data_IF_232859746008
#
_entry.id   IF_232859746008
#
_cell.length_a   1.000
_cell.length_b   1.000
_cell.length_c   1.000
_cell.angle_alpha   90.00
_cell.angle_beta   90.00
_cell.angle_gamma   90.00
#
_symmetry.space_group_name_H-M   'P 1'
#
loop_
_entity.id
_entity.type
_entity.pdbx_description
1 polymer ?
#
# COMPACT_ATOMS: atom_id res chain seq x y z
N UNK A 1 -43.25 37.88 -14.57
CA UNK A 1 -42.77 37.80 -13.07
C UNK A 1 -41.74 36.64 -13.04
N UNK A 2 -40.70 36.65 -13.19
CA UNK A 2 -39.62 35.19 -12.85
C UNK A 2 -38.99 35.39 -11.71
N UNK A 3 -38.93 34.04 -11.18
CA UNK A 3 -38.88 33.29 -9.53
C UNK A 3 -36.89 33.70 -9.62
N UNK A 4 -36.14 34.12 -8.61
CA UNK A 4 -35.48 34.14 -8.35
C UNK A 4 -34.07 32.85 -7.83
N UNK A 5 -33.08 32.52 -9.26
CA UNK A 5 -32.15 31.50 -8.74
C UNK A 5 -31.00 32.13 -8.40
N UNK A 6 -31.01 31.25 -6.58
CA UNK A 6 -29.64 31.43 -6.27
C UNK A 6 -28.98 30.59 -5.88
N UNK A 7 -27.46 30.79 -7.03
CA UNK A 7 -26.24 30.15 -7.13
C UNK A 7 -25.94 29.40 -5.64
N UNK A 8 -25.64 28.33 -4.89
CA UNK A 8 -25.18 28.13 -3.67
C UNK A 8 -23.48 26.87 -4.51
N UNK A 9 -22.43 27.96 -4.61
CA UNK A 9 -21.41 26.93 -4.63
C UNK A 9 -20.78 26.34 -3.19
N UNK A 10 -20.69 25.05 -2.98
CA UNK A 10 -20.32 24.57 -2.06
C UNK A 10 -18.68 23.97 -2.08
N UNK A 11 -17.96 24.21 -1.26
CA UNK A 11 -16.56 23.72 -1.17
C UNK A 11 -15.85 23.21 -0.44
N UNK A 12 -14.99 21.72 -0.54
CA UNK A 12 -15.18 21.06 0.45
C UNK A 12 -13.56 20.72 0.71
N UNK A 13 -13.17 21.73 2.19
CA UNK A 13 -12.01 22.08 2.55
C UNK A 13 -11.35 20.75 3.68
N UNK A 14 -10.68 20.22 3.96
CA UNK A 14 -9.81 18.98 4.34
C UNK A 14 -9.04 19.65 5.92
N UNK A 15 -8.82 18.64 6.66
CA UNK A 15 -8.14 18.84 8.15
C UNK A 15 -7.13 19.79 7.95
N UNK A 16 -5.74 19.09 7.22
CA UNK A 16 -4.65 19.63 7.14
C UNK A 16 -4.84 21.64 6.72
N UNK A 17 -5.59 21.39 5.98
CA UNK A 17 -5.93 23.14 5.94
C UNK A 17 -6.33 24.04 6.89
N UNK A 18 -6.97 23.83 7.87
CA UNK A 18 -7.54 24.63 8.73
C UNK A 18 -6.33 24.32 9.46
N UNK A 19 -5.81 23.41 10.12
CA UNK A 19 -4.58 23.37 11.23
C UNK A 19 -3.81 24.37 10.77
N UNK A 20 -3.42 24.19 9.48
CA UNK A 20 -2.23 25.15 9.16
C UNK A 20 -3.08 26.70 8.93
N UNK A 21 -4.33 26.95 8.91
CA UNK A 21 -5.20 28.56 8.82
C UNK A 21 -4.76 28.93 10.34
N UNK A 22 -4.85 27.85 10.84
CA UNK A 22 -4.83 28.54 12.65
C UNK A 22 -4.20 28.56 13.70
N UNK A 23 -2.82 28.58 12.90
CA UNK A 23 -1.55 28.35 13.29
C UNK A 23 -0.77 29.83 12.82
N UNK A 24 -1.10 30.15 12.19
CA UNK A 24 -0.60 31.66 12.06
C UNK A 24 -1.37 32.59 12.82
N UNK A 25 -1.14 32.94 13.56
CA UNK A 25 -1.71 33.89 15.04
C UNK A 25 -0.65 35.07 14.17
N UNK A 26 -2.12 36.17 13.94
CA UNK A 26 -1.72 37.69 13.18
C UNK A 26 -3.10 38.06 13.40
N UNK A 27 -3.95 37.80 12.67
CA UNK A 27 -5.31 38.83 12.07
C UNK A 27 -6.37 38.36 12.39
N UNK A 28 -7.00 37.14 13.33
CA UNK A 28 -7.97 36.79 13.45
C UNK A 28 -8.72 36.65 15.10
N UNK A 29 -9.43 37.62 14.75
CA UNK A 29 -10.67 37.80 16.04
C UNK A 29 -11.54 36.66 16.02
N UNK A 30 -11.36 36.13 16.90
CA UNK A 30 -12.62 34.53 17.40
C UNK A 30 -13.21 35.23 18.68
N UNK A 31 -14.48 35.69 18.62
CA UNK A 31 -15.31 35.99 20.24
C UNK A 31 -15.93 34.75 19.90
N UNK A 32 -15.52 33.36 21.51
CA UNK A 32 -16.29 32.49 21.69
C UNK A 32 -17.78 32.96 22.87
N UNK A 33 -19.20 32.76 22.21
CA UNK A 33 -19.98 32.85 22.93
C UNK A 33 -20.40 31.36 23.32
N UNK A 34 -20.37 30.63 24.14
CA UNK A 34 -21.46 29.80 25.11
C UNK A 34 -22.42 29.48 24.10
N UNK A 35 -23.01 29.23 24.00
CA UNK A 35 -24.64 28.32 23.54
C UNK A 35 -25.19 28.81 22.24
N UNK A 36 -25.69 27.97 21.56
CA UNK A 36 -26.85 28.48 20.67
C UNK A 36 -25.65 28.62 19.05
N UNK A 37 -26.48 26.89 17.92
CA UNK A 37 -26.52 27.51 16.44
C UNK A 37 -26.20 28.83 15.85
N UNK A 38 -25.32 29.24 15.17
CA UNK A 38 -25.42 29.40 13.63
C UNK A 38 -24.35 31.33 14.36
N UNK A 39 -23.29 31.44 13.20
CA UNK A 39 -22.56 32.70 13.54
C UNK A 39 -22.26 33.13 11.72
N UNK A 40 -22.14 34.29 11.43
CA UNK A 40 -21.49 34.56 9.89
C UNK A 40 -20.51 35.25 10.22
N UNK A 41 -19.00 35.31 9.08
CA UNK A 41 -18.09 36.06 9.14
C UNK A 41 -18.00 36.99 7.40
N UNK A 42 -18.14 38.22 7.91
CA UNK A 42 -17.40 38.80 6.46
C UNK A 42 -16.24 39.40 6.37
N UNK A 43 -15.50 38.85 5.16
CA UNK A 43 -13.77 39.86 5.12
C UNK A 43 -13.44 40.42 4.04
N UNK A 44 -13.03 41.62 3.80
CA UNK A 44 -12.58 42.35 2.97
C UNK A 44 -10.90 42.41 2.81
N UNK A 45 -10.42 42.02 1.35
CA UNK A 45 -9.13 42.29 1.36
C UNK A 45 -8.75 43.02 0.63
N UNK A 46 -7.48 43.51 1.45
CA UNK A 46 -6.42 44.70 0.89
C UNK A 46 -5.46 43.99 -0.40
N UNK A 47 -5.09 45.05 -1.30
CA UNK A 47 -4.53 45.12 -2.86
C UNK A 47 -3.01 44.54 -2.35
N UNK A 48 -2.73 43.16 -2.75
CA UNK A 48 -1.14 42.62 -3.13
C UNK A 48 -0.51 42.54 -4.47
N UNK A 49 0.75 43.53 -4.32
CA UNK A 49 1.43 43.24 -5.62
C UNK A 49 2.29 41.80 -5.48
N UNK A 50 2.47 40.86 -6.81
CA UNK A 50 3.56 39.91 -6.07
C UNK A 50 5.15 39.76 -7.05
N UNK A 51 5.65 39.31 -7.27
CA UNK A 51 6.49 39.27 -8.12
C UNK A 51 6.90 37.57 -7.88
N UNK A 52 7.26 37.41 -9.36
CA UNK A 52 7.18 35.91 -10.10
C UNK A 52 8.15 34.80 -10.17
N UNK A 53 9.33 35.41 -9.25
CA UNK A 53 10.18 34.51 -9.02
C UNK A 53 10.11 33.14 -7.78
N UNK A 54 9.02 33.59 -6.77
CA UNK A 54 9.09 32.83 -5.42
C UNK A 54 7.61 32.53 -5.31
N UNK A 55 6.91 31.11 -5.90
CA UNK A 55 5.58 30.85 -5.65
C UNK A 55 5.53 29.46 -5.23
N UNK A 56 5.20 29.12 -4.07
CA UNK A 56 5.19 28.23 -3.67
C UNK A 56 3.52 27.89 -3.93
N UNK A 57 3.23 26.31 -3.73
CA UNK A 57 1.66 25.50 -3.64
C UNK A 57 0.78 26.15 -3.59
N UNK A 58 0.76 26.75 -2.51
CA UNK A 58 -0.14 27.76 -1.28
C UNK A 58 -0.66 28.70 -2.12
N UNK A 59 0.20 29.31 -2.88
CA UNK A 59 -0.03 31.02 -3.34
C UNK A 59 -0.73 30.44 -4.73
N UNK A 60 -0.55 29.21 -5.19
CA UNK A 60 -0.47 28.50 -6.88
C UNK A 60 -2.30 28.28 -6.28
N UNK A 61 -2.57 27.59 -5.44
CA UNK A 61 -4.12 27.02 -5.07
C UNK A 61 -5.16 27.95 -4.75
N UNK A 62 -4.23 28.98 -3.93
CA UNK A 62 -4.84 30.45 -3.39
C UNK A 62 -5.49 31.01 -4.75
N UNK A 63 -4.25 31.06 -5.68
CA UNK A 63 -4.47 32.09 -7.30
C UNK A 63 -5.49 31.21 -7.92
N UNK A 64 -5.31 29.49 -7.79
CA UNK A 64 -6.30 28.83 -8.95
C UNK A 64 -7.90 29.09 -8.01
N UNK A 65 -8.20 29.16 -6.99
CA UNK A 65 -9.18 29.43 -6.43
C UNK A 65 -9.83 31.09 -6.52
N UNK A 66 -8.98 31.75 -6.69
CA UNK A 66 -9.70 33.25 -7.02
C UNK A 66 -9.80 33.32 -8.34
N UNK A 67 -8.53 32.89 -9.48
CA UNK A 67 -8.92 32.91 -10.94
C UNK A 67 -10.43 32.11 -11.36
N UNK A 68 -10.69 31.05 -10.46
CA UNK A 68 -12.10 30.73 -11.26
C UNK A 68 -13.10 31.40 -10.66
N UNK A 69 -13.01 32.12 -9.39
CA UNK A 69 -13.70 32.95 -8.61
C UNK A 69 -14.17 34.10 -9.35
N UNK A 70 -12.69 34.64 -10.26
CA UNK A 70 -12.59 35.58 -11.50
C UNK A 70 -13.09 35.17 -12.86
N UNK A 71 -12.63 34.20 -13.09
CA UNK A 71 -13.00 33.91 -14.95
C UNK A 71 -14.93 33.50 -14.76
N UNK A 72 -15.45 33.45 -13.34
CA UNK A 72 -16.66 33.40 -13.73
C UNK A 72 -17.47 34.38 -13.20
N UNK A 73 -16.72 35.44 -13.33
CA UNK A 73 -17.09 37.25 -12.95
C UNK A 73 -16.67 38.45 -14.08
N UNK A 74 -16.18 37.64 -15.44
CA UNK A 74 -16.28 38.37 -16.34
C UNK A 74 -17.89 38.22 -16.87
N UNK A 75 -19.11 39.48 -16.49
CA UNK A 75 -20.16 39.63 -16.36
C UNK A 75 -21.01 39.97 -15.54
N UNK A 76 -20.46 40.87 -14.28
CA UNK A 76 -20.44 41.48 -13.01
C UNK A 76 -21.60 43.14 -14.02
N UNK A 77 -23.24 42.69 -13.66
CA UNK A 77 -23.89 44.00 -13.61
C UNK A 77 -23.99 44.52 -12.13
N UNK A 78 -23.39 44.93 -11.61
CA UNK A 78 -23.54 45.96 -11.16
C UNK A 78 -24.05 45.61 -9.33
N UNK A 79 -24.51 44.25 -8.76
CA UNK A 79 -24.61 44.05 -7.71
C UNK A 79 -24.43 43.14 -6.71
N UNK A 80 -23.88 43.31 -5.36
CA UNK A 80 -23.35 42.51 -4.45
C UNK A 80 -23.84 40.93 -4.40
N UNK A 81 -22.84 39.92 -5.18
CA UNK A 81 -23.86 38.88 -4.48
C UNK A 81 -23.61 38.67 -2.64
N UNK A 82 -24.78 38.19 -2.27
CA UNK A 82 -24.80 37.43 -1.22
C UNK A 82 -24.45 35.91 -1.42
N UNK A 83 -22.95 35.60 -1.55
CA UNK A 83 -22.42 34.37 -1.01
C UNK A 83 -22.85 33.85 0.24
N UNK A 84 -23.59 33.01 0.99
CA UNK A 84 -23.61 32.13 1.88
C UNK A 84 -22.69 30.95 1.77
N UNK A 85 -21.18 30.82 2.51
CA UNK A 85 -20.77 29.51 2.87
C UNK A 85 -21.18 28.92 3.96
N UNK A 86 -21.99 27.87 3.45
CA UNK A 86 -22.37 26.34 4.15
C UNK A 86 -21.12 25.28 4.63
N UNK A 87 -20.46 25.53 6.25
CA UNK A 87 -19.59 24.64 6.39
C UNK A 87 -20.20 23.55 6.91
N UNK A 88 -20.22 22.44 6.36
CA UNK A 88 -21.18 21.00 6.77
C UNK A 88 -20.16 20.20 7.20
N UNK A 89 -20.49 19.87 9.34
CA UNK A 89 -19.36 19.03 9.53
C UNK A 89 -19.68 17.42 10.17
N UNK A 90 -19.14 16.82 9.59
CA UNK A 90 -18.51 15.63 9.65
C UNK A 90 -19.51 14.77 10.59
N UNK A 91 -20.25 13.69 10.72
CA UNK A 91 -20.28 13.12 11.79
C UNK A 91 -18.78 12.58 12.89
N UNK A 92 -18.71 12.77 13.91
CA UNK A 92 -17.71 12.13 15.00
C UNK A 92 -17.05 10.97 14.67
N UNK A 93 -17.83 9.97 14.14
CA UNK A 93 -17.31 8.49 13.70
C UNK A 93 -16.05 8.88 12.16
N UNK A 94 -17.13 9.42 11.36
CA UNK A 94 -16.35 10.01 9.90
C UNK A 94 -14.92 10.97 9.90
N UNK A 95 -15.35 11.82 11.26
CA UNK A 95 -13.93 12.53 11.20
C UNK A 95 -12.96 11.88 11.96
N UNK A 96 -12.97 10.58 12.85
CA UNK A 96 -11.87 9.61 13.61
C UNK A 96 -11.29 8.78 12.18
N UNK A 97 -12.51 8.57 11.35
CA UNK A 97 -12.54 7.50 10.28
C UNK A 97 -10.77 7.84 9.18
N UNK A 98 -11.33 9.43 8.88
CA UNK A 98 -10.67 9.95 7.82
C UNK A 98 -9.66 10.56 8.77
N UNK A 99 -9.28 11.20 9.99
CA UNK A 99 -7.94 11.54 10.19
C UNK A 99 -7.11 10.21 10.90
N UNK A 100 -7.84 9.27 10.96
CA UNK A 100 -6.74 8.17 11.43
C UNK A 100 -6.86 7.13 10.18
N UNK A 101 -6.85 7.05 8.79
CA UNK A 101 -6.14 6.97 7.41
C UNK A 101 -5.49 8.15 7.96
N UNK A 102 -5.23 9.53 7.47
CA UNK A 102 -4.25 10.26 6.94
C UNK A 102 -3.29 10.31 8.02
N UNK A 103 -3.31 10.00 9.55
CA UNK A 103 -2.11 10.03 10.67
C UNK A 103 -1.54 8.60 10.15
N UNK A 104 -2.31 7.45 10.21
CA UNK A 104 -1.54 6.82 9.71
C UNK A 104 -0.53 6.24 8.38
N UNK A 105 -1.40 6.55 7.01
CA UNK A 105 -0.40 6.85 6.20
C UNK A 105 0.74 7.93 6.15
N UNK A 106 0.66 8.64 6.78
CA UNK A 106 1.90 9.73 7.32
C UNK A 106 2.77 9.14 8.54
N UNK A 107 2.12 8.03 9.27
CA UNK A 107 3.15 7.36 9.81
C UNK A 107 3.81 5.99 9.47
N UNK A 108 3.06 6.03 8.05
CA UNK A 108 3.79 4.91 7.66
C UNK A 108 4.68 5.28 7.09
N UNK A 109 4.50 6.29 5.94
CA UNK A 109 5.60 7.06 5.05
C UNK A 109 6.71 7.06 5.78
N UNK A 110 6.85 8.02 7.20
CA UNK A 110 7.78 7.86 8.51
C UNK A 110 8.53 6.65 8.68
N UNK A 111 7.55 5.38 9.06
CA UNK A 111 8.38 4.17 9.72
C UNK A 111 9.33 3.39 8.54
N UNK A 112 8.93 3.49 7.20
CA UNK A 112 9.20 2.91 5.86
C UNK A 112 11.02 3.94 5.50
N UNK A 113 10.72 5.12 6.02
CA UNK A 113 11.97 6.26 5.54
C UNK A 113 12.85 5.23 6.83
N UNK A 114 12.82 4.87 8.09
CA UNK A 114 14.09 3.99 8.83
C UNK A 114 14.48 2.94 8.32
N UNK A 115 14.41 2.53 7.06
CA UNK A 115 14.86 1.07 6.57
C UNK A 115 15.83 1.72 5.28
N UNK A 116 16.93 1.60 5.64
CA UNK A 116 18.07 2.29 5.38
C UNK A 116 18.77 1.11 4.00
N UNK A 117 18.36 1.10 3.04
CA UNK A 117 19.22 0.33 1.90
C UNK A 117 20.83 1.05 1.37
N UNK A 118 21.63 -0.32 1.89
CA UNK A 118 22.82 -0.21 1.37
C UNK A 118 23.30 -0.71 0.38
N UNK A 119 24.13 -0.23 -0.68
CA UNK A 119 24.86 -0.64 -1.51
C UNK A 119 26.38 -0.60 -1.41
N UNK A 120 26.64 -1.80 -1.37
CA UNK A 120 28.22 -1.94 -1.52
C UNK A 120 29.21 -2.15 -2.83
N UNK A 121 30.23 -1.40 -2.79
CA UNK A 121 31.17 -1.37 -4.23
C UNK A 121 30.40 -1.83 -5.34
N UNK A 122 29.12 -1.09 -5.46
CA UNK A 122 28.85 -1.49 -6.96
C UNK A 122 29.09 -0.90 -8.02
N UNK A 123 29.27 -1.95 -9.11
CA UNK A 123 29.95 -1.80 -10.33
C UNK A 123 29.33 -1.04 -11.39
N UNK A 124 28.18 -1.34 -11.59
CA UNK A 124 27.23 -0.54 -12.79
C UNK A 124 26.20 0.67 -12.78
N UNK A 125 26.80 1.75 -13.04
CA UNK A 125 25.37 2.80 -12.46
C UNK A 125 24.33 2.25 -12.92
N UNK A 126 24.01 1.33 -14.11
CA UNK A 126 22.04 1.01 -14.08
C UNK A 126 21.95 0.46 -13.18
N UNK A 127 22.57 -0.04 -12.24
CA UNK A 127 21.95 -0.60 -10.98
C UNK A 127 21.76 0.57 -9.85
N UNK A 128 22.12 1.95 -9.56
CA UNK A 128 22.69 2.82 -8.70
C UNK A 128 21.17 3.26 -9.19
N UNK A 129 20.74 3.43 -10.38
CA UNK A 129 19.59 4.37 -10.89
C UNK A 129 18.23 3.57 -10.50
N UNK A 130 18.54 2.24 -11.06
CA UNK A 130 17.27 1.07 -11.07
C UNK A 130 16.91 0.60 -9.39
N UNK A 131 17.69 0.76 -8.45
CA UNK A 131 17.54 0.67 -7.21
C UNK A 131 16.53 1.53 -6.31
N UNK A 132 17.25 2.47 -6.78
CA UNK A 132 16.63 4.42 -6.32
C UNK A 132 15.02 4.46 -6.50
N UNK A 133 14.77 3.84 -8.28
CA UNK A 133 14.03 3.93 -8.54
C UNK A 133 12.64 3.20 -7.80
N UNK A 134 13.56 1.62 -7.62
CA UNK A 134 12.66 0.44 -6.93
C UNK A 134 12.21 0.89 -5.46
N UNK A 135 13.20 1.65 -5.13
CA UNK A 135 13.24 2.03 -3.67
C UNK A 135 11.19 3.19 -3.78
N UNK A 136 11.64 4.23 -4.69
CA UNK A 136 10.60 4.77 -4.86
C UNK A 136 9.06 4.33 -4.90
N UNK A 137 9.22 2.99 -5.62
CA UNK A 137 8.05 2.06 -6.26
C UNK A 137 7.61 1.60 -4.85
N UNK A 138 8.31 1.46 -3.35
CA UNK A 138 7.75 0.40 -2.51
C UNK A 138 8.06 1.55 -1.40
N UNK A 139 8.22 2.96 -1.63
CA UNK A 139 7.92 3.90 -0.79
C UNK A 139 9.28 4.15 0.44
N UNK A 140 10.00 3.66 0.02
CA UNK A 140 11.26 3.95 0.92
C UNK A 140 12.24 5.11 0.11
N UNK A 141 13.28 6.22 0.61
CA UNK A 141 14.04 7.07 0.60
C UNK A 141 14.97 6.63 1.01
N UNK A 142 15.97 6.27 2.11
CA UNK A 142 17.00 6.05 2.62
C UNK A 142 18.01 5.33 1.58
N UNK A 143 18.53 5.93 1.20
CA UNK A 143 19.61 5.21 0.29
C UNK A 143 21.09 5.60 0.59
N UNK A 144 22.13 4.68 0.89
CA UNK A 144 23.68 4.88 1.06
C UNK A 144 24.55 4.23 -0.10
N UNK A 145 25.44 4.70 -0.47
CA UNK A 145 26.23 4.08 -1.32
C UNK A 145 27.66 3.88 -0.48
N UNK A 146 28.03 2.82 -0.58
CA UNK A 146 29.33 1.96 0.42
C UNK A 146 30.33 2.02 -0.58
N UNK A 147 31.41 2.68 -1.18
CA UNK A 147 32.37 2.87 -1.79
C UNK A 147 32.22 2.43 -3.07
N UNK A 148 31.32 3.21 -3.78
CA UNK A 148 30.75 2.88 -5.35
C UNK A 148 31.81 2.43 -6.13
N UNK A 149 31.78 2.16 -6.54
CA UNK A 149 32.53 1.65 -7.89
C UNK A 149 32.47 2.39 -9.62
N UNK A 150 31.16 2.55 -9.70
CA UNK A 150 30.18 3.39 -10.56
C UNK A 150 30.19 4.58 -10.44
N UNK A 151 29.75 5.44 -11.20
CA UNK A 151 29.72 7.08 -10.51
C UNK A 151 27.69 6.85 -10.93
N UNK A 152 26.85 7.09 -10.17
CA UNK A 152 25.73 7.78 -9.66
C UNK A 152 25.37 9.15 -10.80
N UNK A 153 26.47 9.73 -11.06
CA UNK A 153 25.59 11.29 -12.08
C UNK A 153 26.03 10.18 -13.78
N UNK A 154 26.61 9.36 -14.27
CA UNK A 154 26.16 8.78 -15.35
C UNK A 154 24.82 8.84 -15.51
N UNK A 155 25.47 8.75 -17.17
CA UNK A 155 24.27 8.92 -18.02
C UNK A 155 22.72 7.89 -18.02
N UNK A 156 23.67 6.54 -17.65
CA UNK A 156 22.93 5.31 -17.57
C UNK A 156 22.01 5.22 -16.05
N UNK A 157 23.00 5.87 -14.66
CA UNK A 157 22.04 5.93 -13.77
C UNK A 157 21.10 6.53 -13.70
N UNK A 158 21.27 8.14 -13.71
CA UNK A 158 20.28 9.22 -14.20
C UNK A 158 18.84 7.97 -14.93
N UNK A 159 18.90 7.73 -16.11
CA UNK A 159 17.89 7.13 -17.24
C UNK A 159 17.23 5.86 -16.23
N UNK A 160 17.99 5.22 -15.44
CA UNK A 160 17.47 3.95 -14.90
C UNK A 160 16.28 4.42 -13.63
N UNK A 161 17.17 5.63 -13.30
CA UNK A 161 15.95 6.00 -11.96
C UNK A 161 15.03 7.04 -12.01
N UNK A 162 14.93 7.06 -13.29
CA UNK A 162 13.38 7.89 -13.54
C UNK A 162 12.42 8.61 -12.94
N UNK A 163 11.81 8.40 -11.66
CA UNK A 163 11.33 9.38 -10.97
C UNK A 163 11.78 8.98 -9.03
N UNK A 164 13.33 7.85 -9.27
CA UNK A 164 13.84 7.67 -8.39
C UNK A 164 15.06 8.73 -8.59
N UNK A 165 15.44 9.23 -9.07
CA UNK A 165 16.31 10.61 -9.24
C UNK A 165 17.15 11.03 -8.10
N UNK A 166 15.54 11.19 -7.13
CA UNK A 166 15.86 12.33 -6.09
C UNK A 166 16.73 11.83 -4.93
N UNK A 167 16.53 9.99 -4.65
CA UNK A 167 16.75 9.23 -3.91
C UNK A 167 18.15 8.92 -4.41
N UNK A 168 18.82 8.73 -5.61
CA UNK A 168 20.07 9.04 -5.89
C UNK A 168 20.83 9.89 -5.77
N UNK A 169 20.63 11.31 -5.93
CA UNK A 169 21.14 12.39 -5.84
C UNK A 169 21.91 12.61 -4.42
N UNK A 170 20.10 12.52 -3.59
CA UNK A 170 20.60 12.72 -2.28
C UNK A 170 21.44 11.91 -1.53
N UNK A 171 21.56 10.49 -2.01
CA UNK A 171 22.63 9.25 -1.14
C UNK A 171 23.65 9.73 -0.68
N UNK A 172 23.98 9.51 0.42
CA UNK A 172 25.26 9.36 1.01
C UNK A 172 26.40 8.73 0.21
N UNK A 173 27.28 9.13 0.16
CA UNK A 173 28.54 8.59 -0.75
C UNK A 173 29.36 8.36 1.12
N UNK A 174 29.62 7.18 1.11
CA UNK A 174 30.59 6.45 2.10
C UNK A 174 31.96 6.16 2.03
N UNK A 175 32.60 5.45 2.96
CA UNK A 175 33.73 4.88 2.60
C UNK A 175 33.88 3.26 3.18
N UNK A 176 33.13 3.68 4.46
CA UNK A 176 33.29 2.19 5.24
C UNK A 176 31.83 1.76 5.66
N UNK A 177 31.72 0.42 5.46
CA UNK A 177 30.60 -0.11 5.89
C UNK A 177 29.81 0.81 7.74
N UNK A 178 30.64 0.89 8.27
CA UNK A 178 30.68 1.49 10.01
C UNK A 178 29.68 2.49 9.70
N UNK A 179 30.20 3.48 8.60
CA UNK A 179 29.80 4.21 8.19
C UNK A 179 28.15 4.81 8.10
N UNK A 180 28.02 3.78 7.14
CA UNK A 180 26.42 3.48 7.08
C UNK A 180 25.48 2.97 7.99
N UNK A 181 26.26 1.92 8.80
CA UNK A 181 25.35 1.14 9.95
C UNK A 181 25.01 1.35 10.59
N UNK A 182 26.36 2.29 11.71
CA UNK A 182 26.79 2.39 13.26
C UNK A 182 25.49 3.30 14.27
N UNK A 183 24.10 3.25 13.48
CA UNK A 183 22.99 4.03 14.27
C UNK A 183 21.63 2.87 14.06
N UNK A 184 22.07 1.99 13.24
CA UNK A 184 21.15 0.85 12.68
C UNK A 184 21.07 -0.06 14.32
N UNK A 185 20.10 -0.71 14.32
CA UNK A 185 19.80 -1.92 15.15
C UNK A 185 19.72 -3.19 14.85
N UNK A 186 19.42 -3.23 13.50
CA UNK A 186 19.42 -4.19 12.50
C UNK A 186 19.75 -4.39 11.62
N UNK A 187 20.54 -5.38 10.95
CA UNK A 187 21.71 -5.34 10.06
C UNK A 187 21.13 -6.41 8.85
N UNK A 188 20.55 -6.31 8.09
CA UNK A 188 19.92 -7.54 7.42
C UNK A 188 20.98 -7.80 5.81
N UNK A 189 22.06 -9.03 5.74
CA UNK A 189 22.85 -9.32 4.37
C UNK A 189 21.83 -9.34 3.42
N UNK A 190 22.23 -9.32 1.65
CA UNK A 190 21.56 -10.62 0.51
C UNK A 190 23.08 -11.34 0.14
N UNK A 191 22.16 -12.65 0.31
CA UNK A 191 23.38 -13.97 0.29
C UNK A 191 23.10 -14.69 -1.14
N UNK A 192 23.22 -15.06 -2.17
CA UNK A 192 22.84 -16.15 -2.82
C UNK A 192 23.63 -17.63 -2.60
N UNK A 193 24.40 -17.44 -1.98
CA UNK A 193 25.45 -18.57 -0.46
C UNK A 193 24.37 -18.77 0.33
N UNK A 194 24.19 -20.13 0.38
CA UNK A 194 23.91 -20.78 2.10
C UNK A 194 25.02 -21.47 2.60
N UNK A 195 26.18 -21.75 1.46
CA UNK A 195 27.02 -22.56 2.39
C UNK A 195 27.96 -21.99 3.17
N UNK A 196 28.51 -22.52 4.05
CA UNK A 196 29.57 -22.22 5.38
C UNK A 196 28.94 -21.64 6.68
N UNK A 197 29.50 -22.42 8.18
CA UNK A 197 29.09 -22.23 9.24
C UNK A 197 28.59 -20.96 9.99
N UNK A 198 28.93 -20.07 9.54
CA UNK A 198 28.52 -18.64 9.86
C UNK A 198 27.00 -18.37 8.66
N UNK A 199 26.86 -18.54 7.68
CA UNK A 199 25.37 -18.13 6.99
C UNK A 199 24.62 -19.31 6.97
N UNK A 200 24.98 -20.27 7.50
CA UNK A 200 23.99 -21.59 8.19
C UNK A 200 22.99 -21.00 9.49
N UNK A 201 23.20 -20.28 10.09
CA UNK A 201 22.97 -19.59 11.32
C UNK A 201 21.35 -19.24 11.49
N UNK A 202 21.27 -18.10 10.70
CA UNK A 202 20.73 -16.83 10.54
C UNK A 202 19.99 -16.50 9.13
N UNK A 203 20.03 -17.73 8.40
CA UNK A 203 19.44 -17.41 6.91
C UNK A 203 17.89 -17.71 6.68
N UNK A 204 16.95 -16.72 6.39
CA UNK A 204 15.67 -17.10 5.98
C UNK A 204 15.85 -16.43 4.62
N UNK A 205 14.67 -17.26 3.94
CA UNK A 205 13.82 -16.39 2.89
C UNK A 205 13.59 -14.46 2.77
N UNK A 206 13.46 -13.77 2.09
CA UNK A 206 12.78 -12.69 2.19
C UNK A 206 11.60 -12.92 3.03
N UNK A 207 10.45 -13.24 2.28
CA UNK A 207 9.28 -13.66 2.87
C UNK A 207 9.44 -14.02 4.89
N UNK A 208 10.32 -14.82 5.12
CA UNK A 208 10.69 -15.04 6.31
C UNK A 208 11.29 -13.77 7.38
N UNK A 209 12.16 -13.69 6.81
CA UNK A 209 12.98 -12.09 7.59
C UNK A 209 12.52 -10.57 7.15
N UNK A 210 11.30 -10.38 6.70
CA UNK A 210 10.86 -9.22 6.47
C UNK A 210 10.15 -8.95 7.97
N UNK A 211 9.23 -10.05 8.09
CA UNK A 211 8.31 -9.73 9.37
C UNK A 211 9.09 -9.07 10.59
N UNK A 212 10.26 -9.32 10.67
CA UNK A 212 11.23 -8.96 11.87
C UNK A 212 11.78 -7.50 11.37
N UNK A 213 11.56 -7.16 10.51
CA UNK A 213 12.33 -5.59 9.91
C UNK A 213 11.18 -5.07 10.30
N UNK A 214 9.84 -5.38 9.64
CA UNK A 214 8.90 -4.36 9.82
C UNK A 214 8.80 -4.63 11.46
N UNK A 215 8.66 -5.05 12.55
CA UNK A 215 8.78 -5.35 13.35
C UNK A 215 9.93 -4.01 14.22
N UNK A 216 10.78 -4.02 13.83
CA UNK A 216 11.92 -3.23 14.39
C UNK A 216 11.25 -1.78 13.37
N UNK A 217 11.05 -1.71 12.55
CA UNK A 217 10.82 -0.29 12.20
C UNK A 217 9.41 -0.07 12.36
N UNK A 218 8.57 -0.50 13.16
CA UNK A 218 7.19 0.18 13.83
C UNK A 218 7.67 0.35 15.44
N UNK A 219 9.05 -0.08 15.92
CA UNK A 219 9.37 0.87 16.83
C UNK A 219 10.22 1.57 16.49
N UNK A 220 10.08 2.55 15.20
CA UNK A 220 10.68 3.71 14.76
C UNK A 220 12.56 3.78 14.81
N UNK A 221 12.97 2.29 15.09
CA UNK A 221 14.56 1.79 15.31
C UNK A 221 14.85 1.77 13.32
N UNK A 222 16.33 2.54 12.95
CA UNK A 222 16.62 2.25 11.97
C UNK A 222 17.39 0.66 11.66
N UNK A 223 16.82 0.61 10.48
CA UNK A 223 17.39 -0.90 9.73
C UNK A 223 18.18 -0.72 8.71
N UNK A 224 19.07 -1.61 8.51
CA UNK A 224 19.60 -1.59 7.26
C UNK A 224 19.56 -2.54 6.41
N UNK A 225 19.40 -2.39 4.74
CA UNK A 225 19.77 -4.20 4.14
C UNK A 225 20.78 -3.74 3.24
N UNK A 226 21.42 -4.70 3.22
CA UNK A 226 22.89 -4.65 2.30
C UNK A 226 22.89 -5.43 1.16
N UNK A 227 23.33 -4.78 0.48
CA UNK A 227 23.26 -5.62 -0.89
C UNK A 227 24.70 -5.29 -1.28
N UNK A 228 25.34 -6.57 -1.97
CA UNK A 228 27.04 -6.62 -2.41
C UNK A 228 27.10 -6.33 -3.49
N UNK A 229 28.33 -6.38 -4.09
CA UNK A 229 28.71 -6.20 -5.42
C UNK A 229 28.08 -7.25 -6.09
N UNK A 230 27.81 -6.65 -7.25
CA UNK A 230 27.47 -7.64 -8.79
C UNK A 230 28.30 -8.60 -9.02
N UNK A 231 29.47 -8.83 -9.16
CA UNK A 231 30.16 -10.02 -9.69
C UNK A 231 30.63 -10.73 -8.27
N UNK A 232 30.87 -10.53 -7.04
CA UNK A 232 31.14 -11.43 -5.93
C UNK A 232 29.65 -11.43 -4.87
N UNK A 233 29.16 -10.36 -4.73
CA UNK A 233 27.87 -10.64 -3.51
C UNK A 233 29.10 -9.97 -2.26
N UNK A 234 28.31 -10.08 -1.40
CA UNK A 234 28.58 -9.84 0.07
C UNK A 234 29.81 -10.58 0.46
N UNK A 235 30.71 -9.66 0.89
CA UNK A 235 32.09 -9.65 1.29
C UNK A 235 31.90 -10.80 2.64
N UNK A 236 32.67 -11.83 3.29
CA UNK A 236 32.59 -12.74 4.33
C UNK A 236 32.86 -12.01 5.84
N UNK A 237 33.40 -10.64 5.24
CA UNK A 237 33.67 -10.01 6.36
C UNK A 237 32.62 -8.83 6.83
N UNK A 238 31.57 -8.49 6.00
CA UNK A 238 30.68 -7.84 5.51
C UNK A 238 29.43 -8.72 6.37
N UNK A 239 29.39 -10.06 6.17
CA UNK A 239 28.32 -10.87 6.13
C UNK A 239 28.34 -11.37 8.08
N UNK A 240 29.44 -11.54 8.60
CA UNK A 240 29.85 -11.75 9.46
C UNK A 240 29.24 -10.26 10.40
N UNK A 241 29.10 -9.45 9.91
CA UNK A 241 28.38 -8.27 10.64
C UNK A 241 26.94 -8.05 10.52
N UNK A 242 26.44 -9.28 9.83
CA UNK A 242 25.12 -9.10 9.22
C UNK A 242 23.85 -10.20 10.45
N UNK A 243 22.81 -9.38 11.33
CA UNK A 243 22.45 -10.02 12.24
C UNK A 243 21.81 -11.38 11.53
N UNK A 244 20.85 -11.20 10.14
CA UNK A 244 20.43 -11.89 9.71
C UNK A 244 20.45 -12.29 8.39
N UNK A 245 20.47 -13.20 7.48
CA UNK A 245 20.73 -13.19 5.96
C UNK A 245 19.72 -13.58 5.25
N UNK A 246 19.03 -12.96 4.14
CA UNK A 246 18.53 -12.70 2.84
C UNK A 246 19.68 -13.94 1.64
N UNK A 247 18.50 -15.04 1.33
CA UNK A 247 18.87 -15.66 0.33
C UNK A 247 17.62 -15.75 -0.41
N UNK A 248 17.14 -15.39 -1.84
CA UNK A 248 16.58 -15.34 -2.17
C UNK A 248 16.21 -16.72 -2.92
N UNK A 249 14.81 -17.12 -3.12
CA UNK A 249 14.67 -18.76 -3.56
C UNK A 249 14.83 -18.35 -5.16
N UNK A 250 15.98 -19.40 -5.90
CA UNK A 250 16.01 -19.30 -7.43
C UNK A 250 16.14 -20.97 -7.83
N UNK A 251 16.22 -21.24 -9.00
CA UNK A 251 16.73 -22.07 -9.58
C UNK A 251 18.37 -22.41 -9.46
N UNK A 252 18.45 -23.79 -9.25
CA UNK A 252 19.88 -24.26 -8.55
C UNK A 252 20.98 -23.75 -9.51
N UNK A 253 20.27 -24.41 -10.38
CA UNK A 253 21.29 -24.08 -12.23
C UNK A 253 22.05 -22.47 -11.85
N UNK A 254 20.97 -21.57 -11.26
CA UNK A 254 21.40 -20.07 -11.85
C UNK A 254 20.94 -19.23 -10.60
N UNK A 255 21.81 -19.10 -9.54
CA UNK A 255 21.12 -18.62 -8.50
C UNK A 255 21.63 -16.51 -8.17
N UNK A 256 22.48 -16.51 -9.54
CA UNK A 256 22.57 -14.96 -8.96
C UNK A 256 21.62 -14.00 -9.83
N UNK A 257 21.11 -13.39 -9.15
CA UNK A 257 20.19 -12.36 -9.35
C UNK A 257 20.91 -10.56 -9.58
N UNK A 258 20.31 -10.23 -10.46
CA UNK A 258 21.08 -8.49 -10.72
C UNK A 258 20.54 -7.85 -9.64
N UNK A 259 21.29 -6.64 -8.98
CA UNK A 259 21.37 -6.62 -8.09
C UNK A 259 20.20 -5.93 -7.89
N UNK A 260 19.50 -4.87 -8.77
CA UNK A 260 18.14 -4.26 -8.65
C UNK A 260 17.54 -4.83 -8.88
N UNK A 261 17.34 -6.38 -8.65
CA UNK A 261 16.19 -7.29 -8.83
C UNK A 261 15.92 -7.73 -7.81
N UNK A 262 17.22 -7.92 -7.16
CA UNK A 262 17.40 -8.76 -5.63
C UNK A 262 16.71 -7.34 -4.86
N UNK A 263 17.14 -6.29 -5.30
CA UNK A 263 16.18 -5.29 -4.00
C UNK A 263 15.03 -5.14 -4.06
N UNK A 264 14.45 -5.49 -5.87
CA UNK A 264 12.99 -5.18 -5.67
C UNK A 264 11.85 -6.38 -5.35
N UNK A 265 12.55 -7.74 -5.11
CA UNK A 265 12.16 -8.35 -4.27
C UNK A 265 12.22 -8.32 -2.67
N UNK A 266 13.28 -7.88 -2.60
CA UNK A 266 13.53 -7.82 -1.04
C UNK A 266 12.40 -6.53 -0.40
N UNK A 267 12.40 -5.89 -1.21
CA UNK A 267 11.61 -4.03 -0.97
C UNK A 267 9.91 -4.64 -1.17
N UNK A 268 9.66 -5.04 -2.17
CA UNK A 268 8.32 -5.90 -2.17
C UNK A 268 7.64 -6.92 -0.77
N UNK A 269 8.66 -7.62 -0.72
CA UNK A 269 8.36 -8.14 0.64
C UNK A 269 8.16 -7.83 1.77
N UNK A 270 9.10 -6.56 1.71
CA UNK A 270 8.90 -5.73 3.09
C UNK A 270 7.93 -4.91 3.07
N UNK A 271 7.41 -4.55 1.73
CA UNK A 271 6.09 -3.55 2.08
C UNK A 271 4.92 -4.54 1.63
N UNK A 272 5.07 -5.88 1.23
CA UNK A 272 4.15 -6.89 1.61
C UNK A 272 4.05 -7.03 3.20
N UNK A 273 4.50 -7.20 3.83
CA UNK A 273 4.83 -6.93 4.96
C UNK A 273 4.01 -6.28 6.02
N UNK A 274 4.61 -4.90 5.57
CA UNK A 274 4.04 -3.71 6.24
C UNK A 274 3.47 -4.25 6.36
N UNK A 275 1.75 -4.27 4.83
CA UNK A 275 0.89 -4.14 4.66
C UNK A 275 -0.02 -4.72 5.48
N UNK A 276 0.25 -6.34 5.45
CA UNK A 276 -0.41 -7.40 5.97
C UNK A 276 -0.41 -6.78 7.91
N UNK A 277 0.99 -6.34 8.39
CA UNK A 277 1.10 -5.76 10.16
C UNK A 277 -0.01 -4.55 9.98
N UNK A 278 -0.28 -4.18 8.96
CA UNK A 278 -1.04 -2.89 9.26
C UNK A 278 -2.94 -3.00 9.28
N UNK A 279 -3.36 -3.84 8.32
CA UNK A 279 -4.71 -4.57 8.22
C UNK A 279 -4.39 -6.09 8.27
N UNK A 280 -3.97 -6.32 9.72
CA UNK A 280 -4.04 -7.72 10.34
C UNK A 280 -5.52 -8.48 9.88
N UNK A 281 -5.58 -9.01 8.80
CA UNK A 281 -6.63 -9.89 8.41
C UNK A 281 -6.25 -11.17 8.85
N UNK A 282 -7.75 -11.66 9.97
CA UNK A 282 -7.58 -12.64 10.19
C UNK A 282 -6.99 -13.61 9.30
N UNK A 283 -5.94 -14.25 9.59
CA UNK A 283 -4.56 -14.64 8.82
C UNK A 283 -5.91 -16.24 7.74
N UNK A 284 -5.88 -15.66 6.29
CA UNK A 284 -6.27 -16.79 5.51
C UNK A 284 -4.75 -17.78 6.14
N UNK A 285 -5.15 -18.97 6.52
CA UNK A 285 -4.24 -19.31 6.76
C UNK A 285 -2.58 -19.61 5.97
N UNK A 286 -1.76 -19.51 6.45
CA UNK A 286 -0.74 -19.70 5.38
C UNK A 286 -1.19 -20.75 4.33
N UNK A 287 -0.77 -20.75 3.12
CA UNK A 287 -1.06 -21.59 2.08
C UNK A 287 -0.42 -22.72 2.26
N UNK A 288 0.37 -22.43 2.92
CA UNK A 288 1.24 -24.57 3.59
C UNK A 288 0.36 -24.93 5.02
N UNK A 289 -0.34 -24.46 5.70
CA UNK A 289 -0.92 -24.67 6.87
C UNK A 289 -2.19 -25.15 6.84
N UNK A 290 -3.03 -26.09 5.75
CA UNK A 290 -3.71 -26.38 5.15
C UNK A 290 -3.36 -28.10 5.25
N UNK A 291 -3.16 -28.78 6.51
CA UNK A 291 -2.83 -29.59 7.36
C UNK A 291 -3.84 -30.79 6.68
N UNK A 292 -3.21 -31.79 6.35
CA UNK A 292 -4.26 -33.29 6.50
C UNK A 292 -5.09 -33.57 4.99
N UNK A 293 -5.89 -32.24 5.01
CA UNK A 293 -7.16 -32.74 3.74
C UNK A 293 -6.98 -32.15 2.64
N UNK A 294 -6.33 -33.49 1.77
CA UNK A 294 -5.74 -33.09 0.78
C UNK A 294 -7.38 -32.23 -0.44
N UNK A 295 -6.92 -31.23 -1.67
CA UNK A 295 -8.10 -30.82 -2.42
C UNK A 295 -8.97 -31.76 -2.90
N UNK A 296 -10.03 -32.04 -2.91
CA UNK A 296 -11.15 -32.85 -3.54
C UNK A 296 -10.61 -32.75 -5.12
N UNK A 297 -10.31 -34.08 -5.59
CA UNK A 297 -10.22 -34.87 -7.15
C UNK A 297 -11.16 -34.14 -7.66
N UNK A 298 -11.26 -33.96 -8.91
CA UNK A 298 -12.00 -33.95 -10.11
C UNK A 298 -13.16 -34.60 -9.94
N UNK A 299 -12.78 -35.55 -10.07
CA UNK A 299 -14.04 -36.62 -9.51
C UNK A 299 -14.98 -36.83 -8.36
N UNK A 300 -14.31 -36.23 -7.54
CA UNK A 300 -15.26 -35.76 -6.19
C UNK A 300 -15.95 -35.24 -6.34
N UNK A 301 -15.26 -33.97 -6.98
CA UNK A 301 -16.55 -32.22 -7.13
C UNK A 301 -17.28 -32.84 -8.21
N UNK A 302 -17.10 -33.47 -9.27
CA UNK A 302 -18.22 -34.09 -10.23
C UNK A 302 -19.27 -34.81 -9.74
N UNK A 303 -19.20 -36.02 -8.19
CA UNK A 303 -20.23 -36.09 -7.75
C UNK A 303 -20.94 -35.23 -7.10
N UNK A 304 -20.23 -34.48 -6.39
CA UNK A 304 -21.04 -33.35 -5.67
C UNK A 304 -21.78 -32.43 -6.43
N UNK A 305 -21.11 -32.24 -7.63
CA UNK A 305 -22.26 -31.27 -8.64
C UNK A 305 -23.62 -32.35 -9.00
N UNK A 306 -23.21 -33.33 -9.02
CA UNK A 306 -24.63 -34.37 -9.60
C UNK A 306 -25.34 -34.13 -8.72
N UNK A 307 -25.02 -34.57 -7.47
CA UNK A 307 -26.00 -34.44 -5.89
C UNK A 307 -26.59 -33.32 -6.21
N UNK A 308 -25.94 -32.32 -5.91
CA UNK A 308 -26.54 -31.00 -6.02
C UNK A 308 -27.40 -30.72 -7.15
N UNK A 309 -27.13 -30.99 -8.34
CA UNK A 309 -27.85 -30.81 -9.53
C UNK A 309 -29.50 -31.31 -9.35
N UNK A 310 -29.61 -32.43 -8.80
CA UNK A 310 -30.44 -33.41 -8.58
C UNK A 310 -31.12 -32.98 -7.44
N UNK A 311 -30.96 -32.35 -6.41
CA UNK A 311 -31.53 -31.59 -4.80
C UNK A 311 -31.78 -30.52 -5.49
N UNK A 312 -31.32 -29.78 -6.38
CA UNK A 312 -31.81 -28.09 -6.87
C UNK A 312 -33.02 -28.28 -8.12
N UNK A 313 -32.79 -29.28 -8.49
CA UNK A 313 -33.97 -29.92 -9.04
C UNK A 313 -35.16 -30.61 -8.45
N UNK A 314 -34.89 -31.23 -7.56
CA UNK A 314 -35.65 -31.65 -6.82
C UNK A 314 -36.63 -30.21 -6.09
N UNK A 315 -36.38 -29.33 -5.65
CA UNK A 315 -37.03 -27.89 -5.47
C UNK A 315 -37.47 -27.04 -6.31
N UNK A 316 -36.98 -27.81 -7.15
CA UNK A 316 -37.72 -26.51 -8.40
C UNK A 316 -36.74 -25.03 -8.96
N UNK A 317 -35.61 -25.22 -8.16
CA UNK A 317 -34.78 -24.07 -8.45
C UNK A 317 -33.97 -24.25 -9.68
N UNK A 318 -33.46 -25.85 -10.27
CA UNK A 318 -32.98 -26.10 -11.33
C UNK A 318 -34.59 -26.36 -12.15
N UNK A 319 -34.62 -25.71 -13.14
CA UNK A 319 -36.05 -25.68 -14.31
C UNK A 319 -36.25 -25.53 -15.30
N UNK A 320 -36.30 -25.74 -16.34
CA UNK A 320 -36.60 -25.49 -17.87
C UNK A 320 -35.94 -24.89 -18.36
N UNK A 321 -35.36 -24.24 -19.56
CA UNK A 321 -34.46 -23.53 -20.33
C UNK A 321 -33.31 -23.18 -19.33
N UNK A 322 -33.59 -22.43 -18.42
CA UNK A 322 -32.45 -21.35 -17.59
C UNK A 322 -31.53 -22.50 -17.02
N UNK A 323 -32.25 -23.97 -16.63
CA UNK A 323 -31.54 -24.96 -15.83
C UNK A 323 -30.06 -24.99 -15.40
N UNK A 324 -29.43 -25.57 -17.21
CA UNK A 324 -28.10 -25.76 -17.25
C UNK A 324 -27.17 -24.31 -17.15
N UNK A 325 -27.89 -22.84 -17.59
CA UNK A 325 -26.60 -22.24 -17.39
C UNK A 325 -26.73 -21.69 -15.86
N UNK A 326 -27.94 -21.81 -15.26
CA UNK A 326 -27.76 -21.47 -13.20
C UNK A 326 -26.84 -22.50 -13.18
N UNK A 327 -27.02 -24.17 -13.36
CA UNK A 327 -26.18 -24.84 -13.22
C UNK A 327 -24.35 -24.61 -13.31
N UNK A 328 -24.51 -24.13 -14.42
CA UNK A 328 -23.08 -23.77 -14.67
C UNK A 328 -22.33 -22.45 -14.08
N UNK A 329 -23.49 -21.46 -13.58
CA UNK A 329 -23.11 -20.54 -12.99
C UNK A 329 -22.80 -20.62 -11.01
N UNK A 330 -23.33 -21.72 -10.55
CA UNK A 330 -23.42 -22.36 -9.43
C UNK A 330 -21.91 -23.21 -9.69
N UNK A 331 -21.38 -23.76 -10.53
CA UNK A 331 -20.83 -24.58 -10.76
C UNK A 331 -19.20 -23.62 -10.32
N UNK A 332 -19.44 -22.65 -11.28
CA UNK A 332 -18.19 -21.66 -11.24
C UNK A 332 -18.05 -20.99 -10.18
N UNK A 333 -18.79 -20.48 -9.53
CA UNK A 333 -18.75 -19.97 -8.18
C UNK A 333 -18.04 -20.69 -6.92
N UNK A 334 -18.69 -21.98 -6.82
CA UNK A 334 -18.01 -23.05 -6.50
C UNK A 334 -16.36 -23.55 -6.62
N UNK A 335 -16.29 -23.55 -7.94
CA UNK A 335 -14.90 -23.66 -8.45
C UNK A 335 -13.71 -22.82 -8.33
N UNK A 336 -14.43 -21.57 -7.69
CA UNK A 336 -13.25 -20.27 -7.18
C UNK A 336 -12.74 -20.84 -5.59
N UNK A 337 -13.33 -21.64 -4.72
CA UNK A 337 -13.11 -21.77 -3.95
C UNK A 337 -12.18 -22.62 -3.46
N UNK A 338 -11.48 -23.79 -4.42
CA UNK A 338 -10.61 -24.78 -4.19
C UNK A 338 -10.89 -25.70 -3.03
N UNK A 339 -12.02 -26.39 -3.03
CA UNK A 339 -12.95 -27.29 -2.13
C UNK A 339 -11.77 -28.33 -1.75
N UNK A 340 -11.83 -28.54 -0.27
CA UNK A 340 -11.50 -30.07 0.36
C UNK A 340 -12.08 -30.93 0.56
N UNK A 341 -11.87 -31.90 0.37
CA UNK A 341 -12.71 -33.44 0.68
C UNK A 341 -14.05 -32.99 1.82
N UNK A 342 -13.01 -32.44 2.78
CA UNK A 342 -14.06 -32.24 4.11
C UNK A 342 -14.98 -31.23 3.80
N UNK A 343 -15.03 -30.04 2.60
CA UNK A 343 -15.88 -29.13 2.13
C UNK A 343 -17.21 -29.75 1.65
N UNK A 344 -16.55 -31.00 0.46
CA UNK A 344 -17.37 -31.52 -0.86
C UNK A 344 -18.11 -32.10 0.37
N UNK A 345 -17.94 -33.02 1.55
CA UNK A 345 -18.60 -34.02 2.18
C UNK A 345 -19.76 -33.25 3.03
N UNK A 346 -19.46 -31.51 3.47
CA UNK A 346 -20.61 -30.92 3.49
C UNK A 346 -21.13 -30.28 2.79
N UNK A 347 -21.14 -30.52 1.69
CA UNK A 347 -22.11 -30.06 0.01
C UNK A 347 -23.10 -31.12 -0.21
N UNK A 348 -21.92 -32.56 -0.36
CA UNK A 348 -22.88 -33.52 -0.14
C UNK A 348 -24.27 -33.51 0.98
N UNK A 349 -23.70 -33.69 2.27
CA UNK A 349 -24.44 -33.64 3.33
C UNK A 349 -25.82 -32.57 3.09
N UNK A 350 -25.49 -31.56 2.70
CA UNK A 350 -26.44 -30.71 2.35
C UNK A 350 -27.31 -30.92 1.12
N UNK A 351 -26.89 -31.44 -0.08
CA UNK A 351 -28.16 -31.81 -0.67
C UNK A 351 -28.88 -33.15 -0.17
N UNK A 352 -28.06 -34.08 0.19
CA UNK A 352 -29.32 -35.11 0.80
C UNK A 352 -30.33 -34.45 1.74
N UNK A 353 -29.87 -33.55 2.09
CA UNK A 353 -30.83 -33.00 3.37
C UNK A 353 -32.31 -32.19 2.54
N UNK A 354 -31.77 -31.68 1.61
CA UNK A 354 -32.82 -31.05 0.92
C UNK A 354 -33.46 -32.22 0.36
N UNK A 355 -33.19 -33.38 -0.63
CA UNK A 355 -34.20 -34.53 -1.37
C UNK A 355 -34.29 -35.21 0.49
N UNK A 356 -33.49 -35.47 1.06
CA UNK A 356 -35.09 -36.00 2.14
C UNK A 356 -36.17 -34.86 2.61
N UNK A 357 -35.89 -33.92 2.87
CA UNK A 357 -36.72 -32.38 3.12
C UNK A 357 -37.91 -32.76 2.01
N UNK A 358 -37.65 -33.16 0.84
CA UNK A 358 -38.60 -32.90 -0.12
C UNK A 358 -39.33 -34.20 -0.37
N UNK A 359 -38.80 -35.29 -0.07
CA UNK A 359 -39.07 -36.79 -0.13
C UNK A 359 -40.62 -36.67 1.20
N UNK A 360 -40.10 -36.10 2.24
CA UNK A 360 -40.95 -36.26 3.69
C UNK A 360 -41.92 -35.19 3.49
N UNK A 361 -41.98 -33.74 2.93
CA UNK A 361 -42.98 -33.05 2.87
C UNK A 361 -42.98 -32.49 1.47
N UNK A 362 -43.37 -33.55 0.23
CA UNK A 362 -44.01 -33.02 -1.06
C UNK A 362 -45.23 -32.09 -1.07
N UNK A 363 -45.86 -31.78 -0.30
CA UNK A 363 -47.10 -30.65 0.19
C UNK A 363 -46.29 -29.47 0.32
N UNK A 364 -45.08 -29.12 0.42
CA UNK A 364 -44.64 -28.12 0.76
C UNK A 364 -43.93 -27.30 -0.67
N UNK A 365 -43.63 -28.07 -1.57
CA UNK A 365 -42.65 -27.62 -2.39
C UNK A 365 -43.91 -27.37 -3.54
N UNK A 366 -43.49 -26.40 -4.17
CA UNK A 366 -44.46 -25.79 -4.84
C UNK A 366 -44.72 -26.64 -6.20
#
# INVERSE_FOLDING_TARGET
MSPAFGSNVSIWLGPPLIHKIMHRRGDFRVSSGRSGLSGTASVVPPAVRTNPARTNATTILVFAITSVVSYLHDGWDGQQPKASIRIMTWTRSARQGFLGRELNEYKTTMALEHCRVVLIQTHYPGNLGATARVMRNFGLADLVLVAPIADRNERNARQMSTHGEAILTSAPIVTDLSEAINDCVLVVGTSARSGGLFRLQNVGTPEGIMPRVVETLKQDRPVALLFGPEPTGLPNEIVKRCHHLIQIPTADEYGSLNLAQAVAICLHELYSAWCEAQHPHPRLLSRGERGADGFATVATQEHMFGELRTALEDIHFLYGDKAEPLLHAVRHLLSKARLTDMEVKVLLGLARQIRWHVANHPDKIG
#
